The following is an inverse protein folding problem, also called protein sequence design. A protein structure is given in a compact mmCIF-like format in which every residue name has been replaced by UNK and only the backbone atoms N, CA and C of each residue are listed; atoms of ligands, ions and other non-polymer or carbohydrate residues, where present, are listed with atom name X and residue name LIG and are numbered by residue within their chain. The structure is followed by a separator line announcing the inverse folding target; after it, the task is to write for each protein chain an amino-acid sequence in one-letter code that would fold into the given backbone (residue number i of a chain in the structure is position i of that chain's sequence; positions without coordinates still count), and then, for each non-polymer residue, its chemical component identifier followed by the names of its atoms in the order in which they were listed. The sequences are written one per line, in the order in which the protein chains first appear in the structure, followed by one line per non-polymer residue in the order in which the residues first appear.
data_IF_440821611038
#
_entry.id   IF_440821611038
#
_cell.length_a   1.000
_cell.length_b   1.000
_cell.length_c   1.000
_cell.angle_alpha   90.00
_cell.angle_beta   90.00
_cell.angle_gamma   90.00
#
_symmetry.space_group_name_H-M   'P 1'
#
loop_
_entity.id
_entity.type
_entity.pdbx_description
1 polymer ?
#
# COMPACT_ATOMS: atom_id res chain seq x y z
N UNK A 1 74.96 17.83 -55.89
CA UNK A 1 73.90 17.01 -55.20
C UNK A 1 73.26 17.90 -53.99
N UNK A 2 71.95 18.19 -55.06
CA UNK A 2 71.25 19.16 -53.45
C UNK A 2 69.84 18.45 -53.75
N UNK A 3 69.41 18.02 -52.30
CA UNK A 3 68.44 17.49 -52.24
C UNK A 3 67.43 18.55 -50.77
N UNK A 4 66.26 18.81 -51.64
CA UNK A 4 65.40 19.89 -51.54
C UNK A 4 64.25 19.42 -50.80
N UNK A 5 64.77 19.87 -49.34
CA UNK A 5 63.32 19.44 -48.54
C UNK A 5 62.45 20.25 -48.35
N UNK A 6 60.98 19.73 -48.71
CA UNK A 6 59.68 20.63 -48.78
C UNK A 6 59.24 20.28 -47.43
N UNK A 7 58.80 21.68 -46.91
CA UNK A 7 58.11 21.91 -45.88
C UNK A 7 56.73 21.94 -46.16
N UNK A 8 55.56 21.29 -45.71
CA UNK A 8 54.18 20.74 -45.60
C UNK A 8 53.55 21.38 -44.45
N UNK A 9 53.28 22.55 -44.82
CA UNK A 9 52.67 23.53 -43.63
C UNK A 9 51.25 22.75 -43.53
N UNK A 10 50.79 22.93 -42.14
CA UNK A 10 49.59 21.87 -42.12
C UNK A 10 48.27 23.01 -40.99
N UNK A 11 47.53 23.11 -41.78
CA UNK A 11 46.94 24.41 -41.42
C UNK A 11 46.11 23.86 -40.53
N UNK A 12 45.81 24.01 -39.04
CA UNK A 12 45.40 23.80 -37.99
C UNK A 12 43.63 24.53 -37.93
N UNK A 13 42.87 24.13 -38.47
CA UNK A 13 40.99 24.61 -38.32
C UNK A 13 41.09 24.59 -37.00
N UNK A 14 40.85 25.71 -36.05
CA UNK A 14 40.37 25.29 -34.81
C UNK A 14 38.87 25.52 -34.85
N UNK A 15 38.12 24.57 -34.60
CA UNK A 15 36.98 24.46 -34.35
C UNK A 15 36.89 25.39 -32.73
N UNK A 16 36.33 26.16 -32.93
CA UNK A 16 35.93 26.78 -31.60
C UNK A 16 34.14 26.37 -31.82
N UNK A 17 34.26 25.42 -31.00
CA UNK A 17 32.82 25.16 -30.61
C UNK A 17 32.17 25.98 -29.62
N UNK A 18 31.06 26.67 -30.02
CA UNK A 18 30.18 26.95 -29.12
C UNK A 18 29.79 26.62 -27.80
N UNK A 19 30.18 25.88 -26.88
CA UNK A 19 29.57 25.77 -25.67
C UNK A 19 28.58 26.57 -25.54
N UNK A 20 26.84 26.44 -26.02
CA UNK A 20 26.12 26.90 -25.32
C UNK A 20 26.24 26.44 -23.56
N UNK A 21 26.65 27.40 -23.15
CA UNK A 21 26.23 27.01 -21.73
C UNK A 21 24.71 27.26 -21.72
N UNK A 22 24.39 25.90 -21.50
CA UNK A 22 22.65 25.86 -21.20
C UNK A 22 22.59 26.34 -19.68
N UNK A 23 22.39 28.14 -19.51
CA UNK A 23 22.29 28.42 -17.96
C UNK A 23 20.85 27.43 -17.83
N UNK A 24 20.36 26.76 -17.41
CA UNK A 24 19.02 26.31 -17.57
C UNK A 24 18.62 26.71 -15.56
N UNK A 25 19.14 28.00 -15.22
CA UNK A 25 18.35 28.31 -14.67
C UNK A 25 16.63 28.81 -14.73
N UNK A 26 15.95 27.88 -15.31
CA UNK A 26 14.29 27.40 -15.35
C UNK A 26 14.15 27.41 -14.26
N UNK A 27 13.63 28.09 -13.18
CA UNK A 27 12.97 27.73 -11.99
C UNK A 27 11.99 26.63 -12.53
N UNK A 28 12.24 25.21 -11.37
CA UNK A 28 11.16 24.79 -11.57
C UNK A 28 9.80 25.33 -10.93
N UNK A 29 9.02 25.15 -11.68
CA UNK A 29 7.47 25.41 -11.24
C UNK A 29 6.30 24.53 -11.22
N UNK A 30 6.09 23.07 -11.95
CA UNK A 30 5.90 22.03 -11.29
C UNK A 30 5.37 21.81 -10.48
N UNK A 31 4.17 21.69 -9.96
CA UNK A 31 4.00 20.58 -8.22
C UNK A 31 4.36 19.33 -8.18
N UNK A 32 4.93 19.16 -7.13
CA UNK A 32 4.78 17.31 -6.84
C UNK A 32 3.22 16.86 -7.09
N UNK A 33 3.50 15.57 -7.79
CA UNK A 33 1.94 14.37 -7.27
C UNK A 33 1.74 13.86 -6.44
N UNK A 34 1.20 13.65 -5.92
CA UNK A 34 0.75 13.31 -4.61
C UNK A 34 -0.65 12.21 -5.17
N UNK A 35 -0.64 10.29 -4.70
CA UNK A 35 -1.10 9.30 -4.99
C UNK A 35 -1.45 8.85 -3.63
N UNK A 36 -2.44 8.77 -2.60
CA UNK A 36 -2.88 8.35 -1.61
C UNK A 36 -3.42 6.81 -1.81
N UNK A 37 -2.95 5.71 -1.57
CA UNK A 37 -3.55 4.65 -1.51
C UNK A 37 -4.43 4.35 -0.14
N UNK A 38 -4.49 4.74 0.96
CA UNK A 38 -4.73 4.63 2.34
C UNK A 38 -3.97 5.91 3.27
N UNK A 39 -4.91 5.98 4.15
CA UNK A 39 -6.33 5.99 4.31
C UNK A 39 -7.37 6.73 3.13
N UNK A 40 -8.75 5.85 2.85
CA UNK A 40 -9.25 6.66 1.55
C UNK A 40 -10.14 7.59 2.74
N UNK A 41 -11.16 8.54 1.57
CA UNK A 41 -11.91 8.90 1.94
C UNK A 41 -13.29 8.55 2.87
N UNK A 42 -13.57 8.85 3.81
CA UNK A 42 -14.51 7.30 5.12
C UNK A 42 -13.90 6.47 5.36
N UNK A 43 -12.72 6.21 5.26
CA UNK A 43 -12.33 5.50 6.28
C UNK A 43 -12.32 5.99 8.04
N UNK A 44 -12.55 4.29 8.59
CA UNK A 44 -12.39 4.70 9.77
C UNK A 44 -11.13 4.21 10.89
N UNK A 45 -10.90 5.27 11.44
CA UNK A 45 -9.54 4.89 12.12
C UNK A 45 -10.17 4.82 13.68
N UNK A 46 -9.01 3.57 13.79
CA UNK A 46 -9.51 3.70 15.40
C UNK A 46 -9.05 4.44 16.28
N UNK A 47 -9.88 4.78 17.22
CA UNK A 47 -8.80 5.43 18.68
C UNK A 47 -8.11 4.19 19.41
N UNK A 48 -6.70 4.77 19.63
CA UNK A 48 -6.32 3.59 20.27
C UNK A 48 -5.44 2.98 19.62
N UNK A 49 -4.98 2.73 18.12
CA UNK A 49 -4.60 2.05 17.18
C UNK A 49 -3.77 3.00 16.13
N UNK A 50 -2.96 2.24 15.55
CA UNK A 50 -1.92 3.38 14.43
C UNK A 50 -2.71 3.57 13.36
N UNK A 51 -2.52 4.39 12.61
CA UNK A 51 -3.16 4.57 10.97
C UNK A 51 -2.15 4.10 9.85
N UNK A 52 -2.23 3.09 9.31
CA UNK A 52 -2.29 2.53 8.02
C UNK A 52 -2.10 3.76 7.09
N UNK A 53 -0.57 4.38 6.74
CA UNK A 53 -0.42 4.75 5.88
C UNK A 53 0.61 4.72 4.49
N UNK A 54 -0.26 4.95 3.09
CA UNK A 54 0.40 4.54 1.91
C UNK A 54 0.08 6.12 1.03
N UNK A 55 1.24 5.70 0.38
CA UNK A 55 1.08 6.94 -1.11
C UNK A 55 2.33 7.13 -1.70
N UNK A 56 2.41 7.39 -3.11
CA UNK A 56 3.04 7.72 -3.81
C UNK A 56 3.38 9.13 -4.00
N UNK A 57 4.66 9.61 -4.02
CA UNK A 57 4.84 11.06 -4.44
C UNK A 57 5.90 10.86 -5.33
N UNK A 58 5.15 12.09 -6.76
CA UNK A 58 6.48 12.01 -7.82
C UNK A 58 6.55 13.31 -8.19
N UNK A 59 8.42 14.02 -8.66
CA UNK A 59 8.29 15.19 -9.15
C UNK A 59 9.21 14.98 -10.15
N UNK A 60 8.75 16.42 -11.20
CA UNK A 60 9.93 15.99 -12.40
C UNK A 60 11.60 16.19 -12.15
N UNK A 61 11.43 17.22 -11.03
CA UNK A 61 13.04 16.96 -10.80
C UNK A 61 13.29 16.40 -9.35
N UNK A 62 12.73 16.89 -8.46
CA UNK A 62 13.21 16.33 -7.06
C UNK A 62 12.34 16.59 -6.05
N UNK A 63 11.67 15.51 -5.41
CA UNK A 63 11.01 15.66 -4.13
C UNK A 63 11.70 16.56 -2.70
N UNK A 64 11.08 17.05 -1.70
CA UNK A 64 12.11 17.87 -0.75
C UNK A 64 11.42 17.14 0.48
N UNK A 65 10.07 16.85 0.57
CA UNK A 65 9.51 16.45 1.97
C UNK A 65 7.74 16.07 1.89
N UNK A 66 7.38 15.67 2.21
CA UNK A 66 5.92 15.21 3.21
C UNK A 66 5.90 15.55 4.55
N UNK A 67 4.43 15.77 4.94
CA UNK A 67 3.64 16.31 5.72
C UNK A 67 2.60 15.33 5.87
N UNK A 68 1.95 15.02 6.77
CA UNK A 68 0.66 14.46 7.52
C UNK A 68 0.63 15.31 8.71
N UNK A 69 -0.96 16.26 8.33
CA UNK A 69 -1.53 17.11 9.20
C UNK A 69 -3.23 16.59 9.51
N UNK A 70 -2.99 16.11 11.08
CA UNK A 70 -4.69 15.39 10.95
C UNK A 70 -5.19 16.45 12.28
N UNK A 71 -6.41 17.02 11.36
CA UNK A 71 -7.17 18.10 12.79
C UNK A 71 -8.68 17.21 12.58
N UNK A 72 -9.51 18.14 13.77
CA UNK A 72 -10.89 17.63 13.66
C UNK A 72 -11.16 18.79 12.58
N UNK A 73 -12.94 17.96 12.39
CA UNK A 73 -13.84 18.77 10.97
C UNK A 73 -15.12 19.31 12.01
N UNK A 74 -14.80 19.28 13.00
CA UNK A 74 -16.01 19.90 13.68
C UNK A 74 -16.58 21.65 13.54
N UNK A 75 -16.18 22.33 12.80
CA UNK A 75 -16.27 23.83 12.95
C UNK A 75 -17.47 23.79 11.91
N UNK A 76 -18.07 22.82 11.39
CA UNK A 76 -19.44 23.23 10.52
C UNK A 76 -19.52 23.47 8.93
N UNK A 77 -18.21 22.72 8.23
CA UNK A 77 -18.47 22.31 7.57
C UNK A 77 -18.78 20.71 6.73
N UNK A 78 -20.24 20.89 6.34
CA UNK A 78 -21.03 19.30 6.25
C UNK A 78 -20.82 18.34 6.50
N UNK A 79 -20.36 17.36 7.35
CA UNK A 79 -20.59 16.28 7.81
C UNK A 79 -21.76 16.00 9.00
N UNK A 80 -22.50 15.19 8.59
CA UNK A 80 -23.48 14.64 9.73
C UNK A 80 -22.68 13.63 10.88
N UNK A 81 -22.44 14.98 12.27
CA UNK A 81 -21.74 14.58 13.42
C UNK A 81 -22.26 13.28 14.12
N UNK A 82 -22.08 12.08 13.56
CA UNK A 82 -22.35 11.28 14.78
C UNK A 82 -22.09 11.86 16.33
N UNK A 83 -23.28 11.70 16.75
CA UNK A 83 -22.97 12.08 18.25
C UNK A 83 -22.48 11.19 19.09
N UNK A 84 -20.90 11.07 18.67
CA UNK A 84 -20.04 10.95 20.32
C UNK A 84 -19.80 11.54 21.43
N UNK A 85 -19.99 11.05 22.42
CA UNK A 85 -20.36 11.79 23.95
C UNK A 85 -19.38 13.09 23.89
N UNK A 86 -20.04 14.01 24.55
CA UNK A 86 -19.44 15.79 24.35
C UNK A 86 -18.22 16.02 24.95
N UNK A 87 -17.64 15.11 25.38
CA UNK A 87 -16.68 15.35 26.79
C UNK A 87 -14.74 14.96 26.00
N UNK A 88 -15.00 14.41 25.35
CA UNK A 88 -13.52 14.15 24.53
C UNK A 88 -12.55 15.39 23.86
N UNK A 89 -11.07 14.86 24.29
CA UNK A 89 -10.27 16.46 23.38
C UNK A 89 -10.15 15.96 22.04
N UNK A 90 -10.44 16.97 20.83
CA UNK A 90 -9.61 16.71 19.97
C UNK A 90 -8.60 15.94 20.04
N UNK A 91 -8.47 15.43 18.92
CA UNK A 91 -6.72 14.71 18.61
C UNK A 91 -6.15 15.53 17.19
N UNK A 92 -4.98 15.91 17.23
CA UNK A 92 -4.31 16.76 16.53
C UNK A 92 -3.00 15.90 16.05
N UNK A 93 -2.53 15.80 14.97
CA UNK A 93 -1.14 15.26 14.49
C UNK A 93 -0.43 16.37 13.61
N UNK A 94 0.82 16.53 13.35
CA UNK A 94 1.46 16.58 12.16
C UNK A 94 3.18 16.59 12.75
N UNK A 95 3.00 15.90 11.53
CA UNK A 95 4.63 15.81 11.24
C UNK A 95 5.10 15.60 10.19
N UNK A 96 6.38 16.17 9.26
CA UNK A 96 7.15 15.53 8.28
C UNK A 96 8.33 15.02 8.04
N UNK A 97 8.38 13.91 7.15
CA UNK A 97 9.76 13.14 6.87
C UNK A 97 10.09 14.25 5.38
N UNK A 98 11.47 13.20 5.40
CA UNK A 98 12.47 14.22 4.35
C UNK A 98 12.38 13.14 2.92
N UNK A 99 11.97 13.52 1.95
CA UNK A 99 12.15 12.89 0.80
C UNK A 99 13.33 13.42 -0.01
N UNK A 100 14.13 14.46 0.22
CA UNK A 100 15.29 15.05 -1.01
C UNK A 100 16.15 14.10 -1.15
N UNK A 101 15.96 14.72 -2.48
CA UNK A 101 16.94 13.87 -3.64
C UNK A 101 16.52 12.82 -4.78
N UNK A 102 15.15 12.66 -4.15
CA UNK A 102 14.53 11.61 -4.70
C UNK A 102 13.64 12.69 -5.80
N UNK A 103 13.21 11.22 -6.70
CA UNK A 103 12.32 11.89 -7.96
C UNK A 103 10.89 10.95 -7.32
N UNK A 104 11.16 10.30 -6.98
CA UNK A 104 9.54 8.80 -6.94
C UNK A 104 10.07 8.74 -5.88
N UNK A 105 9.26 8.35 -4.51
CA UNK A 105 9.08 7.63 -3.50
C UNK A 105 7.65 7.08 -3.03
N UNK A 106 7.55 5.96 -2.98
CA UNK A 106 6.61 5.07 -2.09
C UNK A 106 6.86 4.78 -0.81
N UNK A 107 5.82 5.01 0.05
CA UNK A 107 5.71 5.32 1.14
C UNK A 107 4.36 4.69 1.76
N UNK A 108 5.19 3.48 3.00
CA UNK A 108 4.19 2.67 3.74
C UNK A 108 4.37 2.79 5.29
N UNK A 109 4.17 2.78 6.09
CA UNK A 109 4.16 2.80 7.65
C UNK A 109 2.97 3.48 8.52
N UNK A 110 3.39 2.91 9.60
CA UNK A 110 2.40 2.93 10.43
C UNK A 110 3.05 3.41 11.79
N UNK A 111 3.43 4.81 11.67
CA UNK A 111 4.15 5.72 12.40
C UNK A 111 3.34 6.52 13.42
N UNK A 112 1.87 6.72 12.99
CA UNK A 112 0.87 7.65 13.43
C UNK A 112 0.21 7.01 14.45
N UNK A 113 0.35 6.92 15.00
CA UNK A 113 -0.33 6.64 16.61
C UNK A 113 -1.53 7.61 17.22
N UNK A 114 -2.99 6.82 17.19
CA UNK A 114 -4.00 7.82 17.30
C UNK A 114 -4.04 7.11 19.13
N UNK A 115 -3.95 8.32 19.67
CA UNK A 115 -3.85 7.76 21.80
C UNK A 115 -5.15 7.54 22.15
N UNK A 116 -5.52 6.36 22.95
CA UNK A 116 -6.72 6.83 23.45
C UNK A 116 -7.06 7.97 24.48
N UNK A 117 -6.20 8.44 24.88
CA UNK A 117 -6.37 9.56 25.53
C UNK A 117 -5.28 10.81 25.84
N UNK A 118 -5.48 12.10 25.65
CA UNK A 118 -4.90 13.14 25.86
C UNK A 118 -5.10 13.86 27.36
N UNK A 119 -3.87 13.87 27.66
CA UNK A 119 -3.46 14.34 29.55
C UNK A 119 -4.87 13.77 30.60
N UNK A 120 -5.49 12.85 30.39
CA UNK A 120 -6.14 11.69 30.83
C UNK A 120 -7.53 11.72 30.65
N UNK A 121 -8.31 12.71 29.74
CA UNK A 121 -9.24 12.92 28.93
C UNK A 121 -9.29 11.51 27.45
N UNK A 122 -10.59 10.92 26.99
CA UNK A 122 -10.69 10.48 25.88
C UNK A 122 -10.53 11.40 25.05
N UNK A 123 -9.99 10.25 23.43
CA UNK A 123 -10.23 11.43 22.36
C UNK A 123 -11.35 11.51 21.58
N UNK A 124 -11.60 12.31 21.57
CA UNK A 124 -12.92 13.07 20.65
C UNK A 124 -13.19 12.35 19.48
N UNK A 125 -13.96 11.21 19.09
CA UNK A 125 -14.53 10.79 18.01
C UNK A 125 -15.16 11.57 16.90
N UNK A 126 -15.39 11.34 15.76
CA UNK A 126 -15.89 11.72 14.75
C UNK A 126 -15.28 12.05 13.39
N UNK A 127 -15.67 13.11 12.74
CA UNK A 127 -14.96 13.43 11.40
C UNK A 127 -14.12 14.04 12.05
N UNK A 128 -13.00 13.82 11.26
CA UNK A 128 -11.49 14.77 10.67
C UNK A 128 -10.65 14.74 9.45
N UNK A 129 -10.19 16.01 9.30
CA UNK A 129 -9.13 15.70 8.10
C UNK A 129 -8.01 15.02 8.30
N UNK A 130 -7.75 14.47 7.00
CA UNK A 130 -6.48 13.73 7.08
C UNK A 130 -5.61 14.55 5.78
N UNK A 131 -4.69 15.44 6.10
CA UNK A 131 -4.36 16.42 5.25
C UNK A 131 -2.63 15.51 4.73
N UNK A 132 -2.51 15.48 3.44
CA UNK A 132 -0.92 14.85 2.56
C UNK A 132 -0.40 16.34 2.31
N UNK A 133 0.45 16.79 2.78
CA UNK A 133 1.22 17.60 2.02
C UNK A 133 2.63 17.19 1.32
N UNK A 134 2.92 17.73 -0.07
CA UNK A 134 4.21 17.12 -0.72
C UNK A 134 4.54 18.41 -1.19
N UNK A 135 6.19 18.67 -0.82
CA UNK A 135 6.91 20.05 -1.67
C UNK A 135 8.19 19.49 -2.00
N UNK A 136 8.36 20.06 -3.05
CA UNK A 136 9.50 19.74 -3.71
C UNK A 136 10.97 20.44 -3.45
N UNK A 137 12.33 20.18 -4.36
CA UNK A 137 13.06 21.22 -4.16
C UNK A 137 12.80 22.74 -4.11
N UNK A 138 12.32 22.99 -5.25
CA UNK A 138 11.90 23.92 -5.70
C UNK A 138 11.02 25.11 -4.80
N UNK A 139 10.59 24.41 -3.79
CA UNK A 139 9.36 24.80 -2.93
C UNK A 139 7.66 24.49 -3.73
N UNK A 140 7.60 24.31 -4.32
CA UNK A 140 5.96 24.22 -4.93
C UNK A 140 5.69 23.10 -4.11
N UNK A 141 4.83 23.00 -3.79
CA UNK A 141 3.52 22.32 -2.99
C UNK A 141 2.09 21.86 -3.60
N UNK A 142 2.19 20.55 -3.32
CA UNK A 142 0.65 19.81 -3.37
C UNK A 142 0.12 19.42 -2.36
N UNK A 143 -1.29 19.30 -1.97
CA UNK A 143 -2.27 18.65 -1.06
C UNK A 143 -3.12 17.76 -1.19
N UNK A 144 -3.33 16.89 -0.62
CA UNK A 144 -4.79 15.95 -1.12
C UNK A 144 -5.42 16.28 0.40
N UNK A 145 -6.56 16.45 0.31
CA UNK A 145 -7.36 16.35 1.84
C UNK A 145 -8.45 14.99 1.48
N UNK A 146 -8.39 14.22 2.70
CA UNK A 146 -8.94 12.78 2.99
C UNK A 146 -9.90 13.13 4.54
N UNK A 147 -11.23 12.91 3.96
CA UNK A 147 -12.24 12.83 5.55
C UNK A 147 -12.07 11.35 6.01
N UNK A 148 -11.87 11.54 6.98
CA UNK A 148 -11.93 10.22 7.97
C UNK A 148 -12.76 10.25 9.09
N UNK A 149 -13.03 9.64 9.50
CA UNK A 149 -14.03 9.31 11.07
C UNK A 149 -12.99 8.70 12.20
N UNK A 150 -12.47 9.25 13.13
CA UNK A 150 -12.27 8.15 14.35
C UNK A 150 -13.62 7.49 15.34
N UNK A 151 -12.93 6.78 15.22
CA UNK A 151 -14.22 5.92 16.14
C UNK A 151 -13.44 5.21 17.35
N UNK A 152 -14.40 4.69 18.56
CA UNK A 152 -14.06 3.53 19.38
C UNK A 152 -13.50 2.97 18.97
N UNK A 153 -12.66 1.95 19.49
CA UNK A 153 -11.73 0.83 19.38
C UNK A 153 -12.94 -0.73 18.82
N UNK A 154 -14.32 -0.40 19.82
CA UNK A 154 -15.31 -1.71 19.22
C UNK A 154 -16.13 -0.96 18.41
N UNK A 155 -15.89 0.00 17.56
CA UNK A 155 -16.56 0.14 16.45
C UNK A 155 -15.94 0.23 14.72
N UNK A 156 -14.23 0.04 15.21
CA UNK A 156 -13.55 -0.15 14.09
C UNK A 156 -14.08 -1.49 13.25
N UNK A 157 -13.78 -1.79 12.69
CA UNK A 157 -13.52 -3.11 11.62
C UNK A 157 -12.82 -4.08 12.17
N UNK A 158 -13.20 -4.82 12.72
CA UNK A 158 -12.37 -6.02 12.53
C UNK A 158 -11.44 -6.87 12.36
N UNK A 159 -10.76 -7.77 12.54
CA UNK A 159 -9.63 -8.39 11.71
C UNK A 159 -9.66 -7.94 10.39
N UNK A 160 -8.67 -7.65 9.65
CA UNK A 160 -9.02 -7.73 8.17
C UNK A 160 -7.52 -7.50 6.76
N UNK A 161 -7.41 -7.36 6.17
CA UNK A 161 -6.49 -7.32 5.02
C UNK A 161 -6.67 -5.72 4.15
N UNK A 162 -5.53 -5.02 4.08
CA UNK A 162 -5.19 -4.01 3.30
C UNK A 162 -4.38 -4.94 2.06
N UNK A 163 -5.34 -4.73 1.03
CA UNK A 163 -4.68 -5.32 -0.48
C UNK A 163 -3.86 -4.29 -1.30
N UNK A 164 -2.70 -4.68 -1.18
CA UNK A 164 -1.75 -4.02 -2.00
C UNK A 164 -1.72 -3.74 -3.37
N UNK A 165 -1.35 -5.39 -3.71
CA UNK A 165 -1.38 -5.77 -4.76
C UNK A 165 -2.22 -7.30 -4.81
N UNK A 166 -3.07 -7.44 -5.61
CA UNK A 166 -3.95 -8.56 -6.14
C UNK A 166 -4.55 -8.55 -7.26
N UNK A 167 -4.57 -9.86 -8.33
CA UNK A 167 -4.95 -10.32 -9.23
C UNK A 167 -6.11 -9.37 -9.51
N UNK A 168 -6.66 -8.95 -10.84
CA UNK A 168 -7.63 -8.58 -10.89
C UNK A 168 -9.10 -9.28 -11.51
N UNK A 169 -10.06 -8.85 -11.31
CA UNK A 169 -11.45 -10.05 -11.53
C UNK A 169 -10.83 -10.09 -12.94
N UNK A 170 -11.25 -11.77 -13.55
CA UNK A 170 -11.08 -12.07 -14.34
C UNK A 170 -9.41 -12.37 -14.93
N UNK A 171 -8.60 -11.93 -14.48
CA UNK A 171 -7.14 -11.97 -14.58
C UNK A 171 -7.11 -13.38 -15.38
N UNK A 172 -6.47 -13.85 -16.66
CA UNK A 172 -6.20 -14.59 -17.19
C UNK A 172 -4.49 -14.91 -16.39
N UNK A 173 -4.30 -16.22 -16.36
CA UNK A 173 -2.70 -17.11 -16.46
C UNK A 173 -2.29 -18.27 -16.81
N UNK A 174 -1.49 -17.82 -17.75
CA UNK A 174 -1.10 -19.07 -18.62
C UNK A 174 0.50 -20.09 -18.24
N UNK A 175 0.38 -20.98 -18.22
CA UNK A 175 2.07 -21.76 -17.85
C UNK A 175 3.43 -20.72 -17.74
N UNK A 176 4.05 -20.76 -16.40
CA UNK A 176 4.88 -20.27 -16.04
C UNK A 176 4.79 -18.89 -15.61
N UNK A 177 3.22 -18.55 -15.53
CA UNK A 177 3.36 -17.44 -15.54
C UNK A 177 2.82 -16.85 -13.77
N UNK A 178 3.16 -15.76 -13.13
CA UNK A 178 3.26 -15.84 -11.84
C UNK A 178 1.82 -15.01 -11.51
N UNK A 179 1.03 -15.99 -10.16
CA UNK A 179 -0.11 -15.40 -9.36
C UNK A 179 0.43 -14.86 -8.60
N UNK A 180 0.62 -12.99 -8.21
CA UNK A 180 1.13 -12.57 -6.81
C UNK A 180 0.29 -11.86 -6.44
N UNK A 181 0.64 -11.97 -5.33
CA UNK A 181 -0.20 -11.30 -4.00
C UNK A 181 0.83 -10.87 -2.73
N UNK A 182 -0.07 -9.15 -2.49
CA UNK A 182 0.79 -8.34 -1.93
C UNK A 182 -0.35 -7.68 -0.97
N UNK A 183 -0.34 -8.22 0.16
CA UNK A 183 -1.44 -7.64 1.28
C UNK A 183 -0.72 -7.65 2.94
N UNK A 184 -1.35 -6.34 3.38
CA UNK A 184 -1.07 -6.21 5.05
C UNK A 184 -2.08 -6.83 5.84
N UNK A 185 -1.72 -7.78 6.60
CA UNK A 185 -2.74 -8.63 7.63
C UNK A 185 -3.11 -7.27 9.19
N UNK A 186 -4.27 -6.99 9.49
CA UNK A 186 -4.03 -6.23 10.44
C UNK A 186 -5.27 -6.91 11.30
N UNK A 187 -5.13 -6.53 12.97
CA UNK A 187 -5.81 -6.97 13.56
C UNK A 187 -5.61 -5.83 15.03
N UNK A 188 -6.81 -4.85 14.94
CA UNK A 188 -6.46 -4.12 15.88
C UNK A 188 -7.16 -4.40 17.30
N UNK A 189 -7.42 -5.87 17.98
CA UNK A 189 -7.43 -6.05 19.15
C UNK A 189 -6.27 -7.29 19.64
N UNK A 190 -5.78 -8.09 18.60
CA UNK A 190 -5.68 -9.36 18.75
C UNK A 190 -4.03 -9.21 17.50
N UNK A 191 -3.26 -10.29 18.05
CA UNK A 191 -2.36 -10.59 17.33
C UNK A 191 -2.41 -11.91 16.30
N UNK A 192 -1.99 -11.01 15.14
CA UNK A 192 -1.88 -11.92 13.46
C UNK A 192 -0.68 -13.41 13.98
N UNK A 193 -1.44 -14.39 14.02
CA UNK A 193 -1.16 -15.58 14.12
C UNK A 193 -0.66 -16.18 13.13
N UNK A 194 -1.16 -15.86 11.83
CA UNK A 194 -1.03 -17.08 10.36
C UNK A 194 -1.95 -16.27 9.48
N UNK A 195 -1.16 -16.22 8.47
CA UNK A 195 -1.79 -15.55 7.09
C UNK A 195 -1.09 -16.41 5.67
N UNK A 196 -2.59 -16.98 5.42
CA UNK A 196 -2.22 -17.70 3.53
C UNK A 196 -3.15 -17.13 2.76
N UNK A 197 -2.28 -17.24 1.53
CA UNK A 197 -3.27 -16.92 0.57
C UNK A 197 -3.50 -18.72 -0.33
N UNK A 198 -5.14 -18.71 -0.60
CA UNK A 198 -5.31 -19.40 -0.80
C UNK A 198 -6.25 -19.06 -2.40
N UNK A 199 -6.08 -20.75 -3.47
CA UNK A 199 -6.21 -20.72 -4.52
C UNK A 199 -7.20 -21.71 -4.19
N UNK A 200 -8.54 -20.98 -4.49
CA UNK A 200 -10.22 -21.86 -4.55
C UNK A 200 -10.42 -22.73 -5.55
N UNK A 201 -11.00 -23.71 -5.42
CA UNK A 201 -11.40 -24.77 -6.71
C UNK A 201 -12.34 -24.19 -7.36
N UNK A 202 -12.68 -24.96 -8.70
CA UNK A 202 -13.66 -23.91 -9.14
C UNK A 202 -15.08 -24.26 -9.02
N UNK A 203 -15.49 -24.91 -7.45
CA UNK A 203 -16.78 -24.87 -7.45
C UNK A 203 -17.56 -23.76 -6.54
N UNK A 204 -15.88 -23.03 -6.01
CA UNK A 204 -16.12 -21.75 -5.58
C UNK A 204 -16.21 -20.46 -6.47
N UNK A 205 -16.29 -20.68 -7.43
CA UNK A 205 -16.35 -19.25 -8.43
C UNK A 205 -17.89 -19.05 -8.43
N UNK A 206 -18.03 -17.90 -8.08
CA UNK A 206 -19.30 -17.18 -8.21
C UNK A 206 -20.12 -17.42 -7.21
N UNK A 207 -19.51 -17.73 -5.95
CA UNK A 207 -20.39 -18.39 -4.63
C UNK A 207 -20.24 -16.51 -3.55
N UNK A 208 -21.55 -16.81 -3.13
CA UNK A 208 -21.61 -15.94 -2.20
C UNK A 208 -20.64 -15.88 -1.08
N UNK A 209 -19.46 -14.73 -0.78
CA UNK A 209 -18.25 -14.84 -0.04
C UNK A 209 -18.45 -15.82 1.25
N UNK A 210 -19.63 -15.91 2.10
CA UNK A 210 -19.79 -16.85 3.25
C UNK A 210 -19.60 -18.27 2.86
N UNK A 211 -19.78 -18.59 1.59
CA UNK A 211 -20.14 -20.00 0.49
C UNK A 211 -18.41 -20.69 0.33
N UNK A 212 -17.61 -19.38 -0.20
CA UNK A 212 -16.26 -19.46 -0.85
C UNK A 212 -15.51 -19.57 0.65
N UNK A 213 -16.22 -19.11 1.82
CA UNK A 213 -14.53 -19.21 3.10
C UNK A 213 -14.96 -20.59 3.48
N UNK A 214 -16.31 -21.13 3.03
CA UNK A 214 -15.88 -22.95 3.27
C UNK A 214 -15.07 -23.65 2.73
N UNK A 215 -14.52 -23.20 1.48
CA UNK A 215 -13.58 -23.47 1.18
C UNK A 215 -12.01 -22.82 1.16
N UNK A 216 -11.88 -21.84 1.35
CA UNK A 216 -10.76 -21.35 2.27
C UNK A 216 -10.00 -21.88 3.12
N UNK A 217 -9.98 -23.06 3.34
CA UNK A 217 -9.01 -24.34 4.11
C UNK A 217 -7.99 -25.26 3.62
N UNK A 218 -7.05 -25.23 4.22
CA UNK A 218 -6.08 -26.23 3.05
C UNK A 218 -6.50 -27.53 2.53
N UNK A 219 -7.25 -28.26 3.55
CA UNK A 219 -7.65 -29.30 2.88
C UNK A 219 -8.57 -29.39 1.88
N UNK A 220 -9.46 -28.09 1.45
CA UNK A 220 -10.63 -28.19 0.23
C UNK A 220 -9.68 -27.13 -0.76
N UNK A 221 -8.47 -26.15 -0.19
CA UNK A 221 -8.56 -25.39 -1.68
C UNK A 221 -7.96 -26.07 -2.82
N UNK A 222 -7.70 -25.30 -3.98
CA UNK A 222 -6.62 -26.03 -4.81
C UNK A 222 -5.54 -26.06 -4.56
N UNK A 223 -4.65 -24.92 -4.07
CA UNK A 223 -3.20 -25.02 -4.00
C UNK A 223 -3.62 -23.99 -2.98
N UNK A 224 -2.70 -23.89 -1.76
CA UNK A 224 -2.02 -22.79 -0.97
C UNK A 224 -0.99 -22.16 -1.32
N UNK A 225 -1.26 -20.81 -1.91
CA UNK A 225 -0.21 -20.09 -2.42
C UNK A 225 1.64 -19.61 -1.60
N UNK A 226 0.85 -18.91 -0.44
CA UNK A 226 1.99 -18.87 0.29
C UNK A 226 1.12 -19.28 1.41
N UNK A 227 1.96 -19.67 2.62
CA UNK A 227 1.64 -19.86 3.96
C UNK A 227 2.85 -19.35 5.03
N UNK A 228 2.31 -18.40 5.50
CA UNK A 228 3.31 -17.96 6.72
C UNK A 228 2.71 -17.98 8.32
N UNK A 229 3.56 -18.61 9.29
CA UNK A 229 3.69 -18.21 10.53
C UNK A 229 3.93 -17.08 11.11
N UNK A 230 3.49 -16.13 11.64
CA UNK A 230 3.50 -14.99 11.84
C UNK A 230 3.91 -14.79 13.38
N UNK A 231 4.82 -13.90 13.82
CA UNK A 231 5.04 -13.64 15.30
C UNK A 231 4.20 -13.29 15.49
N UNK A 232 3.18 -13.58 16.81
CA UNK A 232 2.40 -13.19 17.45
C UNK A 232 2.22 -11.94 18.09
N UNK A 233 3.48 -11.66 18.61
CA UNK A 233 4.04 -9.93 19.32
C UNK A 233 3.12 -8.51 18.36
N UNK A 234 2.41 -9.00 17.10
CA UNK A 234 2.39 -7.81 16.15
C UNK A 234 1.09 -8.21 15.67
N UNK A 235 -0.31 -7.00 15.89
CA UNK A 235 -1.59 -6.46 15.42
C UNK A 235 -1.54 -6.33 13.72
N UNK A 236 -0.26 -6.57 13.18
CA UNK A 236 0.12 -5.87 11.57
C UNK A 236 1.10 -6.60 11.25
N UNK A 237 0.84 -7.11 9.84
CA UNK A 237 1.72 -8.36 8.81
C UNK A 237 1.69 -7.81 7.75
N UNK A 238 2.98 -7.53 7.19
CA UNK A 238 3.44 -7.54 5.66
C UNK A 238 3.74 -9.19 5.39
N UNK A 239 2.36 -9.52 3.93
CA UNK A 239 2.52 -10.65 3.54
C UNK A 239 2.89 -10.37 2.09
N UNK A 240 3.95 -10.79 1.55
CA UNK A 240 3.90 -11.39 0.03
C UNK A 240 4.11 -12.77 -0.61
N UNK A 241 3.13 -12.83 -1.39
CA UNK A 241 3.42 -14.03 -2.49
C UNK A 241 3.57 -14.45 -3.59
N UNK A 242 4.05 -15.26 -3.99
CA UNK A 242 4.08 -15.38 -5.07
C UNK A 242 3.88 -16.89 -5.65
N UNK A 243 2.99 -17.76 -6.99
CA UNK A 243 3.55 -18.88 -7.47
C UNK A 243 3.39 -18.78 -8.57
N UNK A 244 4.12 -19.72 -9.36
CA UNK A 244 4.26 -19.79 -10.64
C UNK A 244 3.48 -20.87 -11.17
N UNK A 245 2.77 -20.55 -12.21
CA UNK A 245 1.55 -21.58 -12.80
C UNK A 245 2.20 -22.53 -13.15
N UNK A 246 1.72 -23.81 -13.34
CA UNK A 246 2.23 -25.06 -14.10
C UNK A 246 3.45 -25.48 -12.91
N UNK A 247 3.67 -24.85 -12.27
CA UNK A 247 4.83 -25.32 -11.06
C UNK A 247 3.36 -25.98 -10.00
N UNK A 248 4.33 -27.36 -9.87
CA UNK A 248 3.93 -27.90 -8.58
C UNK A 248 4.96 -27.18 -7.02
N UNK A 249 4.62 -26.51 -6.57
CA UNK A 249 4.99 -26.22 -5.62
C UNK A 249 4.68 -27.30 -4.15
N UNK A 250 5.79 -27.58 -3.93
CA UNK A 250 5.31 -28.47 -2.66
C UNK A 250 5.83 -27.51 -1.39
N UNK A 251 4.57 -26.97 -1.20
CA UNK A 251 3.95 -26.30 0.03
C UNK A 251 3.78 -27.31 1.31
N UNK A 252 4.45 -27.19 2.43
CA UNK A 252 4.46 -28.37 3.55
C UNK A 252 2.93 -28.27 3.80
N UNK A 253 2.02 -27.54 3.80
CA UNK A 253 0.60 -27.28 3.64
C UNK A 253 -0.56 -27.37 3.34
N UNK A 254 -0.06 -28.31 1.74
CA UNK A 254 -0.46 -29.19 0.63
C UNK A 254 -0.79 -30.39 0.56
N UNK A 255 -1.59 -31.63 1.37
CA UNK A 255 -0.96 -32.54 1.50
C UNK A 255 -0.78 -33.52 0.02
N UNK A 256 -0.82 -32.79 -0.74
CA UNK A 256 -0.54 -33.52 -2.36
C UNK A 256 -0.36 -32.38 -3.84
N UNK A 257 0.72 -33.17 -4.53
CA UNK A 257 0.93 -32.09 -5.44
C UNK A 257 -0.28 -32.03 -6.62
N UNK A 258 -1.31 -31.07 -6.96
CA UNK A 258 -2.31 -31.02 -7.58
C UNK A 258 -1.66 -30.61 -8.99
N UNK A 259 -2.21 -31.10 -9.84
CA UNK A 259 -2.04 -30.93 -11.29
C UNK A 259 -3.11 -29.72 -11.62
N UNK A 260 -2.15 -28.84 -12.70
CA UNK A 260 -3.09 -27.83 -12.82
C UNK A 260 -4.09 -27.93 -14.08
N UNK A 261 -5.13 -27.65 -13.89
CA UNK A 261 -6.16 -27.55 -15.07
C UNK A 261 -6.41 -26.14 -14.92
N UNK A 262 -6.70 -26.03 -16.65
CA UNK A 262 -7.57 -24.71 -17.02
C UNK A 262 -8.83 -24.32 -16.55
N UNK A 263 -9.15 -23.29 -16.31
CA UNK A 263 -10.83 -23.55 -15.11
C UNK A 263 -10.29 -21.90 -14.88
N UNK A 264 -11.50 -21.35 -14.47
CA UNK A 264 -11.71 -20.65 -13.08
C UNK A 264 -11.70 -20.86 -11.82
N UNK A 265 -10.88 -20.01 -11.34
CA UNK A 265 -10.42 -20.41 -9.77
C UNK A 265 -10.95 -19.08 -9.04
N UNK A 266 -10.52 -18.96 -7.85
CA UNK A 266 -10.62 -17.61 -6.82
C UNK A 266 -9.88 -17.61 -5.98
N UNK A 267 -8.68 -16.66 -5.86
CA UNK A 267 -8.04 -16.22 -4.80
C UNK A 267 -8.67 -15.99 -3.63
N UNK A 268 -7.87 -16.08 -2.28
CA UNK A 268 -8.42 -15.40 -1.75
C UNK A 268 -7.51 -15.11 -0.46
N UNK A 269 -7.03 -14.42 0.40
CA UNK A 269 -6.69 -14.48 1.81
C UNK A 269 -7.26 -15.28 2.88
N UNK A 270 -6.97 -15.47 4.08
CA UNK A 270 -6.92 -16.03 5.29
C UNK A 270 -6.26 -15.58 6.01
N UNK A 271 -6.71 -15.28 7.18
CA UNK A 271 -5.88 -14.69 8.24
C UNK A 271 -6.65 -15.09 9.31
N UNK A 272 -5.18 -15.38 10.15
CA UNK A 272 -6.12 -16.50 11.53
C UNK A 272 -5.18 -15.12 13.10
N UNK A 273 -6.12 -14.79 14.01
CA UNK A 273 -5.82 -14.15 14.98
C UNK A 273 -5.06 -15.54 16.22
N UNK A 274 -4.47 -14.73 17.03
CA UNK A 274 -4.13 -15.21 18.52
C UNK A 274 -4.98 -16.37 18.91
N UNK A 275 -6.47 -15.79 18.89
CA UNK A 275 -7.09 -16.01 19.77
C UNK A 275 -8.15 -17.36 18.71
N UNK A 276 -7.94 -17.13 17.49
CA UNK A 276 -8.18 -18.34 16.89
C UNK A 276 -9.70 -18.20 15.52
N UNK A 277 -9.65 -16.49 15.81
CA UNK A 277 -10.27 -15.68 14.94
C UNK A 277 -10.06 -15.46 13.35
N UNK A 278 -10.88 -16.11 12.24
CA UNK A 278 -11.03 -16.29 11.31
C UNK A 278 -11.47 -14.66 10.50
N UNK A 279 -10.11 -14.43 9.67
CA UNK A 279 -10.83 -13.76 8.95
C UNK A 279 -10.15 -13.18 7.46
N UNK A 280 -10.81 -12.89 6.34
CA UNK A 280 -10.57 -13.01 4.72
C UNK A 280 -10.75 -12.13 4.09
N UNK A 281 -10.01 -11.72 2.90
CA UNK A 281 -10.34 -10.67 1.61
C UNK A 281 -11.32 -11.46 1.16
N UNK A 282 -11.88 -10.21 0.04
CA UNK A 282 -12.55 -10.20 -1.19
C UNK A 282 -11.56 -11.56 -2.03
N UNK A 283 -13.14 -12.65 -2.53
CA UNK A 283 -12.36 -13.48 -3.02
C UNK A 283 -12.31 -12.64 -4.74
N UNK A 284 -11.06 -13.14 -5.37
CA UNK A 284 -10.86 -12.83 -6.70
C UNK A 284 -10.77 -13.85 -7.98
N UNK A 285 -11.86 -13.71 -9.13
CA UNK A 285 -12.20 -14.90 -9.44
C UNK A 285 -10.85 -14.42 -10.73
N UNK A 286 -9.45 -15.40 -11.23
CA UNK A 286 -8.99 -15.36 -12.38
C UNK A 286 -9.07 -16.75 -13.18
N UNK A 287 -8.77 -16.83 -14.04
CA UNK A 287 -8.56 -17.96 -15.15
C UNK A 287 -7.05 -18.66 -15.29
N UNK A 288 -7.13 -19.72 -15.02
CA UNK A 288 -5.70 -20.69 -16.03
C UNK A 288 -6.05 -21.30 -17.24
N UNK A 289 -5.51 -21.09 -17.98
CA UNK A 289 -5.83 -21.35 -19.81
C UNK A 289 -4.35 -21.84 -20.33
#
# INVERSE_FOLDING_TARGET
MSVATALLAVAGIAFSGCQKDVNSNVKDTEKPIIKVSGPKNGTKLAIGATVHFEADFEDNVALRSYKIDIHNAFDGHKHEATRHGDDGVPFAYQHSWDLSGKKNAHIHHHEIMIPKEINGKPVKGGAYHFMVYCTDAARNESHIEIDVELVAESEHEGAHFHLHSMPTEGQAYTNAESIKVDAEAHSPSEKVKNVMALLLPTEAVGKPAAEMQAYATPEKCFAVIVTKDVNPTKHEYDFEGEIQVGQPKDNASTPKAIAWKNGKYVVMLRGETEDGDLFYSKGITIEIK
#
